data_IF_589291530086
#
_entry.id   IF_589291530086
#
_cell.length_a   1.000
_cell.length_b   1.000
_cell.length_c   1.000
_cell.angle_alpha   90.00
_cell.angle_beta   90.00
_cell.angle_gamma   90.00
#
_symmetry.space_group_name_H-M   'P 1'
#
loop_
_entity.id
_entity.type
_entity.pdbx_description
1 polymer ?
#
# COMPACT_ATOMS: atom_id res chain seq x y z
N UNK A 1 7.79 7.80 4.47
CA UNK A 1 6.82 8.93 5.23
C UNK A 1 6.77 8.94 6.56
N UNK A 2 7.17 10.07 7.60
CA UNK A 2 7.35 9.57 8.89
C UNK A 2 6.64 11.11 8.95
N UNK A 3 4.83 10.39 9.66
CA UNK A 3 4.20 11.44 9.98
C UNK A 3 4.78 11.79 11.70
N UNK A 4 5.07 13.09 11.67
CA UNK A 4 5.48 13.75 13.37
C UNK A 4 4.65 14.18 14.05
N UNK A 5 3.73 13.56 14.95
CA UNK A 5 2.69 14.20 15.84
C UNK A 5 2.78 15.57 16.80
N UNK A 6 2.81 16.34 16.44
CA UNK A 6 3.22 17.55 17.47
C UNK A 6 2.30 17.55 18.35
N UNK A 7 2.58 17.54 19.70
CA UNK A 7 1.49 17.60 20.96
C UNK A 7 0.75 19.23 20.59
N UNK A 8 0.02 18.96 19.49
CA UNK A 8 -0.95 20.76 19.22
C UNK A 8 -2.39 20.02 19.84
N UNK A 9 -3.08 19.97 21.22
CA UNK A 9 -4.54 19.51 21.33
C UNK A 9 -5.24 18.76 20.55
N UNK A 10 -5.16 17.49 20.11
CA UNK A 10 -5.57 16.90 18.80
C UNK A 10 -6.52 16.11 19.75
N UNK A 11 -7.06 16.12 21.09
CA UNK A 11 -7.96 15.87 21.89
C UNK A 11 -9.39 16.07 21.20
N UNK A 12 -9.78 16.62 20.48
CA UNK A 12 -11.59 16.62 20.12
C UNK A 12 -11.85 15.82 18.82
N UNK A 13 -10.90 14.80 18.04
CA UNK A 13 -11.47 14.29 17.40
C UNK A 13 -10.45 13.01 17.73
N UNK A 14 -11.29 12.23 18.55
CA UNK A 14 -11.14 10.65 19.09
C UNK A 14 -11.16 9.75 18.09
N UNK A 15 -11.13 9.58 17.04
CA UNK A 15 -10.95 8.85 15.73
C UNK A 15 -10.14 9.00 14.68
N UNK A 16 -9.23 10.20 14.99
CA UNK A 16 -8.80 10.48 12.91
C UNK A 16 -7.92 9.34 12.79
N UNK A 17 -7.85 8.40 11.13
CA UNK A 17 -7.24 8.13 11.02
C UNK A 17 -6.69 8.74 9.25
N UNK A 18 -5.56 8.70 9.57
CA UNK A 18 -4.89 8.53 8.08
C UNK A 18 -4.13 7.02 7.56
N UNK A 19 -4.46 7.05 6.58
CA UNK A 19 -4.69 5.74 5.68
C UNK A 19 -4.36 6.11 4.00
N UNK A 20 -3.68 4.87 3.46
CA UNK A 20 -2.72 4.64 2.30
C UNK A 20 -2.91 3.65 2.07
N UNK A 21 -3.42 3.08 0.22
CA UNK A 21 -3.82 2.08 -0.64
C UNK A 21 -3.43 2.14 -1.69
N UNK A 22 -2.73 0.82 -1.61
CA UNK A 22 -1.93 0.41 -2.88
C UNK A 22 -2.98 -0.78 -3.38
N UNK A 23 -3.16 -0.09 -4.80
CA UNK A 23 -4.44 -0.80 -5.73
C UNK A 23 -3.10 -1.72 -6.89
N UNK A 24 -4.18 -2.48 -7.70
CA UNK A 24 -3.91 -3.51 -8.91
C UNK A 24 -3.71 -2.43 -10.04
N UNK A 25 -4.68 -1.32 -10.05
CA UNK A 25 -4.65 -0.31 -11.54
C UNK A 25 -5.54 0.77 -10.90
N UNK A 26 -6.05 1.58 -11.58
CA UNK A 26 -6.75 2.81 -11.80
C UNK A 26 -8.35 2.44 -11.88
N UNK A 27 -8.54 1.47 -12.94
CA UNK A 27 -9.82 1.69 -12.88
C UNK A 27 -10.95 0.70 -12.48
N UNK A 28 -12.61 0.85 -12.40
CA UNK A 28 -13.71 0.24 -11.86
C UNK A 28 -13.34 -1.26 -11.13
N UNK A 29 -12.40 -1.70 -12.16
CA UNK A 29 -12.41 -3.23 -11.54
C UNK A 29 -10.87 -3.85 -10.77
N UNK A 30 -9.92 -2.75 -10.15
CA UNK A 30 -9.27 -2.74 -9.70
C UNK A 30 -9.19 -3.90 -8.01
N UNK A 31 -8.39 -4.52 -7.39
CA UNK A 31 -8.65 -4.63 -6.37
C UNK A 31 -7.28 -3.96 -5.12
N UNK A 32 -7.78 -4.05 -4.21
CA UNK A 32 -6.64 -3.74 -2.90
C UNK A 32 -5.61 -4.43 -2.64
N UNK A 33 -4.31 -4.17 -2.83
CA UNK A 33 -3.21 -5.03 -2.58
C UNK A 33 -2.90 -4.65 -1.19
N UNK A 34 -3.12 -3.69 -0.89
CA UNK A 34 -2.07 -3.22 0.76
C UNK A 34 -3.49 -1.83 1.17
N UNK A 35 -3.31 -2.06 2.26
CA UNK A 35 -3.92 -1.15 3.28
C UNK A 35 -3.14 -0.89 4.49
N UNK A 36 -2.52 0.78 4.53
CA UNK A 36 -2.12 1.10 5.69
C UNK A 36 -2.99 2.26 6.26
N UNK A 37 -2.70 1.71 7.92
CA UNK A 37 -3.12 2.55 8.70
C UNK A 37 -2.55 3.35 9.80
N UNK A 38 -2.38 4.49 10.36
CA UNK A 38 -2.35 4.68 12.03
C UNK A 38 -3.56 5.67 11.94
N UNK A 39 -3.87 5.94 13.65
CA UNK A 39 -4.17 6.29 14.19
C UNK A 39 -4.16 6.69 15.88
N UNK A 40 -3.32 7.87 16.38
CA UNK A 40 -2.52 7.63 17.12
C UNK A 40 -1.31 6.98 17.33
N UNK A 41 -1.57 6.02 18.52
CA UNK A 41 -0.51 4.50 18.95
C UNK A 41 -0.65 3.73 18.15
N UNK A 42 -1.89 3.46 17.38
CA UNK A 42 -2.13 2.24 16.75
C UNK A 42 -1.53 2.63 15.09
N UNK A 43 -1.42 1.51 15.13
CA UNK A 43 -1.25 1.29 13.28
C UNK A 43 -1.42 -0.19 12.96
N UNK A 44 -1.99 -0.50 11.22
CA UNK A 44 -2.49 -1.39 10.31
C UNK A 44 -1.60 -1.35 9.60
N UNK A 45 -1.26 -2.83 8.76
CA UNK A 45 -0.77 -2.74 7.71
C UNK A 45 -0.88 -3.88 7.03
N UNK A 46 -1.71 -4.45 6.20
CA UNK A 46 -2.05 -5.32 5.66
C UNK A 46 -2.14 -5.65 3.92
N UNK A 47 -2.08 -6.92 4.16
CA UNK A 47 -1.73 -7.15 2.06
C UNK A 47 -2.54 -8.17 1.83
N UNK A 48 -3.54 -8.40 0.15
CA UNK A 48 -4.36 -8.88 0.07
C UNK A 48 -3.68 -9.58 -0.99
N UNK A 49 -3.97 -10.82 -1.58
CA UNK A 49 -3.74 -11.47 -3.33
C UNK A 49 -5.32 -11.21 -3.55
N UNK A 50 -5.15 -9.97 -4.83
CA UNK A 50 -5.70 -9.91 -5.51
C UNK A 50 -6.55 -10.76 -6.52
N UNK A 51 -7.88 -10.53 -6.91
CA UNK A 51 -8.36 -11.43 -7.76
C UNK A 51 -8.12 -11.39 -8.87
N UNK A 52 -7.62 -10.12 -9.60
CA UNK A 52 -7.29 -9.32 -10.90
C UNK A 52 -5.96 -9.46 -10.83
N UNK A 53 -5.13 -9.21 -11.92
CA UNK A 53 -3.90 -9.08 -12.51
C UNK A 53 -3.56 -7.90 -12.27
N UNK A 54 -2.23 -7.21 -11.73
CA UNK A 54 -1.48 -5.84 -11.48
C UNK A 54 -1.64 -5.69 -13.11
N UNK A 55 -1.71 -4.35 -12.98
CA UNK A 55 -1.46 -3.36 -14.22
C UNK A 55 0.28 -3.16 -14.18
N UNK A 56 0.83 -2.73 -15.03
CA UNK A 56 2.38 -2.83 -15.35
C UNK A 56 2.95 -1.60 -14.58
N UNK A 57 1.86 -0.27 -14.62
CA UNK A 57 2.21 0.82 -14.36
C UNK A 57 1.91 0.33 -12.82
N UNK A 58 0.91 -0.06 -12.36
CA UNK A 58 1.18 -0.08 -10.58
C UNK A 58 1.78 -0.96 -10.05
N UNK A 59 2.12 -2.29 -10.70
CA UNK A 59 3.62 -3.07 -10.36
C UNK A 59 4.64 -2.10 -9.85
N UNK A 60 4.94 -1.04 -10.91
CA UNK A 60 6.20 -0.56 -11.01
C UNK A 60 6.44 0.49 -9.89
N UNK A 61 5.53 1.26 -9.55
CA UNK A 61 5.06 2.10 -8.46
C UNK A 61 5.34 1.57 -7.31
N UNK A 62 4.03 0.93 -6.67
CA UNK A 62 4.04 0.28 -5.56
C UNK A 62 5.17 -0.91 -4.84
N UNK A 63 5.44 -1.70 -6.47
CA UNK A 63 6.40 -2.57 -6.27
C UNK A 63 6.16 -4.38 -5.87
N UNK A 64 4.73 -3.98 -6.03
CA UNK A 64 3.88 -5.15 -5.80
C UNK A 64 3.69 -5.85 -7.59
N UNK A 65 3.86 -7.52 -7.02
CA UNK A 65 3.83 -8.60 -8.19
C UNK A 65 3.35 -9.66 -7.76
N UNK A 66 2.00 -10.36 -8.38
CA UNK A 66 1.36 -11.27 -8.13
C UNK A 66 2.13 -12.51 -9.55
N UNK A 67 1.99 -13.66 -8.63
CA UNK A 67 2.40 -15.20 -9.28
C UNK A 67 2.02 -16.22 -8.89
N UNK A 68 1.13 -16.95 -9.44
CA UNK A 68 0.78 -18.43 -8.49
C UNK A 68 -0.25 -17.60 -7.43
N UNK A 69 -1.07 -16.95 -7.50
CA UNK A 69 -2.07 -16.49 -6.35
C UNK A 69 -1.49 -16.30 -5.50
N UNK A 70 -0.11 -15.43 -5.54
CA UNK A 70 0.72 -14.99 -4.02
C UNK A 70 1.52 -13.81 -4.54
N UNK A 71 1.33 -12.81 -4.04
CA UNK A 71 1.79 -11.44 -3.71
C UNK A 71 3.52 -11.28 -3.07
N UNK A 72 3.88 -10.70 -3.96
CA UNK A 72 5.56 -10.78 -3.85
C UNK A 72 5.77 -9.13 -3.84
N UNK A 73 6.46 -8.22 -2.58
CA UNK A 73 6.95 -6.94 -2.64
C UNK A 73 8.24 -7.47 -3.60
N UNK A 74 8.60 -6.63 -4.53
CA UNK A 74 10.04 -6.27 -5.14
C UNK A 74 10.60 -5.26 -4.34
N UNK A 75 11.56 -5.06 -3.41
CA UNK A 75 12.17 -3.67 -2.77
C UNK A 75 13.03 -3.33 -4.28
N UNK A 76 13.13 -1.97 -4.59
CA UNK A 76 14.13 -1.78 -5.42
C UNK A 76 15.39 -1.69 -5.12
N UNK A 77 16.21 -2.79 -6.12
CA UNK A 77 17.33 -3.48 -6.10
C UNK A 77 17.87 -3.98 -7.08
N UNK A 78 17.47 -4.60 -7.99
CA UNK A 78 17.50 -5.19 -9.53
C UNK A 78 16.40 -4.66 -10.50
N UNK A 79 17.04 -3.53 -11.09
CA UNK A 79 16.57 -3.46 -12.45
C UNK A 79 18.04 -4.05 -13.28
N UNK A 80 17.29 -5.74 -13.76
CA UNK A 80 18.53 -6.73 -14.32
C UNK A 80 17.93 -5.85 -15.56
N UNK A 81 18.75 -5.16 -16.12
CA UNK A 81 18.87 -4.89 -17.94
C UNK A 81 18.62 -5.69 -18.70
N UNK A 82 17.44 -5.66 -19.48
CA UNK A 82 16.98 -6.87 -20.44
C UNK A 82 17.72 -7.11 -21.89
N UNK A 83 18.09 -8.31 -21.51
CA UNK A 83 18.96 -8.88 -22.88
C UNK A 83 18.53 -9.06 -23.83
#
# INVERSE_FOLDING_TARGET
MAVSFGDTKFTDAPHMVFFDLETTGLGHSCDIVQLAAVSGRHTLNLFMVPRCRMEPGASRITGFRVRRHRLFLQTAGQCSPTH
#
